data_IF_086386291603
#
_entry.id   IF_086386291603
#
_cell.length_a   1.000
_cell.length_b   1.000
_cell.length_c   1.000
_cell.angle_alpha   90.00
_cell.angle_beta   90.00
_cell.angle_gamma   90.00
#
_symmetry.space_group_name_H-M   'P 1'
#
loop_
_entity.id
_entity.type
_entity.pdbx_description
1 polymer ?
#
# COMPACT_ATOMS: atom_id res chain seq x y z
N UNK A 1 -26.96 3.13 -3.44
CA UNK A 1 -26.66 1.34 -2.82
C UNK A 1 -24.81 2.25 -3.39
N UNK A 2 -24.04 2.16 -1.79
CA UNK A 2 -22.88 2.41 -2.36
C UNK A 2 -22.00 1.65 -3.06
N UNK A 3 -21.61 1.33 -3.90
CA UNK A 3 -20.56 0.21 -4.84
C UNK A 3 -19.12 0.07 -3.55
N UNK A 4 -18.47 -0.66 -3.57
CA UNK A 4 -17.36 -1.08 -2.87
C UNK A 4 -16.58 -1.10 -3.97
N UNK A 5 -15.48 -0.42 -4.22
CA UNK A 5 -14.46 -0.78 -5.42
C UNK A 5 -13.16 -1.24 -4.21
N UNK A 6 -12.19 -2.12 -5.09
CA UNK A 6 -10.92 -2.29 -4.46
C UNK A 6 -9.83 -2.09 -5.92
N UNK A 7 -8.94 -1.17 -5.66
CA UNK A 7 -7.83 -0.75 -6.18
C UNK A 7 -6.31 -1.50 -5.54
N UNK A 8 -5.89 -1.94 -6.72
CA UNK A 8 -4.75 -2.66 -6.69
C UNK A 8 -3.20 -1.83 -7.15
N UNK A 9 -2.19 -1.77 -6.10
CA UNK A 9 -1.19 -0.72 -6.64
C UNK A 9 -0.13 -1.90 -6.46
N UNK A 10 1.45 -2.11 -7.23
CA UNK A 10 2.31 -2.62 -6.43
C UNK A 10 3.85 -1.93 -7.07
N UNK A 11 4.90 -2.18 -5.77
CA UNK A 11 5.90 -1.63 -6.34
C UNK A 11 6.84 -2.85 -6.29
N UNK A 12 7.74 -2.98 -7.21
CA UNK A 12 8.90 -3.98 -7.47
C UNK A 12 9.85 -3.43 -7.93
N UNK A 13 11.05 -4.17 -7.53
CA UNK A 13 12.36 -4.13 -7.94
C UNK A 13 12.47 -5.81 -8.62
N UNK A 14 12.81 -5.35 -9.96
CA UNK A 14 13.04 -6.64 -11.30
C UNK A 14 13.96 -7.07 -10.94
N UNK A 15 14.99 -6.25 -10.37
CA UNK A 15 16.40 -7.19 -10.17
C UNK A 15 16.44 -8.18 -9.02
N UNK A 16 14.99 -8.32 -8.13
CA UNK A 16 15.44 -8.66 -6.81
C UNK A 16 16.03 -8.50 -5.88
N UNK A 17 16.21 -7.28 -5.53
CA UNK A 17 16.53 -6.34 -4.70
C UNK A 17 15.43 -6.08 -3.42
N UNK A 18 15.70 -6.65 -2.43
CA UNK A 18 14.54 -6.44 -1.31
C UNK A 18 13.94 -4.88 -1.40
N UNK A 19 12.54 -4.67 -1.82
CA UNK A 19 12.09 -3.60 -1.40
C UNK A 19 11.75 -3.68 -0.20
N UNK A 20 11.61 -2.65 0.98
CA UNK A 20 11.23 -2.33 2.23
C UNK A 20 10.32 -1.24 2.10
N UNK A 21 9.03 -1.58 2.88
CA UNK A 21 8.28 -0.42 3.14
C UNK A 21 8.01 -0.07 4.74
N UNK A 22 9.95 0.66 4.73
CA UNK A 22 10.03 0.82 6.31
C UNK A 22 9.24 1.58 7.04
N UNK A 23 8.73 0.84 8.09
CA UNK A 23 7.15 1.03 8.93
C UNK A 23 6.43 2.25 8.89
N UNK A 24 7.23 3.03 9.18
CA UNK A 24 6.28 4.64 9.71
C UNK A 24 5.41 5.05 9.46
N UNK A 25 4.26 5.04 8.22
CA UNK A 25 2.85 5.25 8.35
C UNK A 25 2.07 3.78 8.40
N UNK A 26 2.18 2.94 8.59
CA UNK A 26 1.37 1.75 9.02
C UNK A 26 1.73 1.18 10.26
N UNK A 27 2.28 2.29 11.30
CA UNK A 27 2.35 1.33 12.63
C UNK A 27 3.00 0.53 12.72
N UNK A 28 4.78 0.29 12.22
CA UNK A 28 5.45 -0.24 11.88
C UNK A 28 7.10 0.38 12.12
N UNK A 29 7.62 0.36 13.19
CA UNK A 29 8.89 1.24 13.03
C UNK A 29 10.37 0.75 12.26
N UNK A 30 10.35 2.36 11.48
CA UNK A 30 11.57 2.13 10.57
C UNK A 30 12.12 2.03 9.10
N UNK A 31 12.48 2.95 9.33
CA UNK A 31 12.91 3.31 7.42
C UNK A 31 12.84 2.58 6.03
N UNK A 32 12.21 3.06 5.20
CA UNK A 32 11.39 3.51 3.73
C UNK A 32 9.80 3.63 3.65
N UNK A 33 9.20 4.39 4.29
CA UNK A 33 8.03 5.26 4.41
C UNK A 33 7.74 4.96 2.68
N UNK A 34 6.79 4.03 2.47
CA UNK A 34 5.64 4.53 1.76
C UNK A 34 4.41 5.20 2.10
N UNK A 35 3.98 6.85 1.97
CA UNK A 35 2.75 7.52 2.32
C UNK A 35 1.45 7.08 1.25
N UNK A 36 0.72 6.77 1.86
CA UNK A 36 -0.31 6.54 1.37
C UNK A 36 -1.26 7.78 2.15
N UNK A 37 -1.52 8.75 1.54
CA UNK A 37 -1.88 10.15 2.25
C UNK A 37 -3.44 10.16 2.00
N UNK A 38 -4.14 10.17 3.05
CA UNK A 38 -5.61 10.17 3.04
C UNK A 38 -6.31 11.60 2.14
N UNK A 39 -6.85 10.58 1.09
CA UNK A 39 -8.05 11.70 0.73
C UNK A 39 -8.70 12.01 1.52
N UNK A 40 -9.60 13.42 2.00
CA UNK A 40 -10.28 14.28 2.64
C UNK A 40 -11.27 13.57 2.20
N UNK A 41 -11.94 13.54 3.94
CA UNK A 41 -13.15 12.76 4.14
C UNK A 41 -13.88 11.57 3.48
N UNK A 42 -13.07 10.29 4.00
CA UNK A 42 -14.13 8.89 3.75
C UNK A 42 -13.57 8.59 4.88
N UNK A 43 -14.45 8.39 5.65
CA UNK A 43 -13.63 7.37 7.27
C UNK A 43 -13.97 5.85 6.89
N UNK A 44 -14.56 5.32 5.33
CA UNK A 44 -14.75 3.89 4.91
C UNK A 44 -13.98 3.79 3.91
N UNK A 45 -12.34 3.51 4.40
CA UNK A 45 -11.88 2.77 3.60
C UNK A 45 -10.78 1.66 4.19
N UNK A 46 -10.29 1.13 3.83
CA UNK A 46 -9.36 -0.29 4.29
C UNK A 46 -8.06 -0.58 3.27
N UNK A 47 -7.18 -0.90 3.89
CA UNK A 47 -5.84 -0.86 3.11
C UNK A 47 -5.09 -2.04 3.73
N UNK A 48 -5.00 -3.11 2.53
CA UNK A 48 -4.15 -4.32 2.85
C UNK A 48 -2.72 -4.58 2.02
N UNK A 49 -1.53 -5.23 2.51
CA UNK A 49 -0.46 -5.42 1.44
C UNK A 49 -0.15 -7.13 1.66
N UNK A 50 0.27 -7.19 0.81
CA UNK A 50 1.08 -8.21 0.73
C UNK A 50 2.63 -8.26 0.25
N UNK A 51 3.91 -8.97 0.73
CA UNK A 51 4.68 -8.59 0.11
C UNK A 51 5.13 -10.19 -0.45
N UNK A 52 6.24 -10.14 -1.72
CA UNK A 52 6.44 -11.43 -2.02
C UNK A 52 7.43 -11.15 -2.75
N UNK A 53 8.50 -12.68 -2.68
CA UNK A 53 9.60 -12.81 -3.40
C UNK A 53 9.44 -13.72 -4.42
N UNK A 54 9.50 -12.84 -6.09
CA UNK A 54 9.85 -13.34 -6.79
C UNK A 54 10.28 -13.25 -7.84
N UNK A 55 11.73 -13.45 -8.53
CA UNK A 55 12.07 -12.94 -9.91
C UNK A 55 11.18 -13.08 -11.22
N UNK A 56 10.27 -13.75 -11.42
CA UNK A 56 9.08 -14.20 -12.41
C UNK A 56 8.11 -13.12 -12.02
N UNK A 57 8.46 -11.63 -12.01
CA UNK A 57 7.47 -10.89 -11.95
C UNK A 57 5.61 -10.86 -12.80
N UNK A 58 6.33 -11.95 -14.23
CA UNK A 58 5.16 -11.81 -14.96
C UNK A 58 4.35 -13.17 -13.97
N UNK A 59 4.34 -13.70 -13.04
CA UNK A 59 3.67 -14.92 -12.08
C UNK A 59 3.13 -13.76 -11.11
N UNK A 60 3.18 -12.28 -11.02
CA UNK A 60 2.21 -11.97 -9.84
C UNK A 60 0.40 -11.83 -9.85
N UNK A 61 0.56 -12.26 -10.98
CA UNK A 61 -1.46 -11.89 -11.11
C UNK A 61 -1.47 -13.20 -10.29
N UNK A 62 -0.48 -14.20 -10.17
CA UNK A 62 -1.10 -16.02 -9.83
C UNK A 62 -0.79 -15.62 -8.55
N UNK A 63 0.06 -15.06 -8.31
CA UNK A 63 0.73 -15.11 -6.61
C UNK A 63 -0.79 -14.17 -6.08
N UNK A 64 -0.83 -12.61 -6.17
CA UNK A 64 -1.98 -12.02 -5.76
C UNK A 64 -3.25 -12.76 -5.63
N UNK A 65 -3.96 -13.67 -6.94
CA UNK A 65 -4.66 -14.01 -6.93
C UNK A 65 -4.97 -15.54 -5.96
N UNK A 66 -3.80 -15.88 -6.05
CA UNK A 66 -3.58 -17.29 -4.59
C UNK A 66 -3.73 -16.67 -3.13
N UNK A 67 -3.38 -15.61 -3.15
CA UNK A 67 -2.94 -14.82 -2.02
C UNK A 67 -5.18 -14.59 -1.56
N UNK A 68 -5.35 -13.89 -2.58
CA UNK A 68 -7.10 -13.31 -2.50
C UNK A 68 -7.66 -14.54 -2.26
N UNK A 69 -7.39 -15.62 -2.67
CA UNK A 69 -7.89 -16.91 -2.79
C UNK A 69 -8.02 -17.38 -1.65
N UNK A 70 -6.85 -17.88 -0.64
CA UNK A 70 -6.47 -18.39 0.72
C UNK A 70 -7.35 -17.66 1.32
N UNK A 71 -7.37 -16.31 1.57
CA UNK A 71 -7.99 -15.53 2.41
C UNK A 71 -9.83 -15.69 2.16
N UNK A 72 -10.12 -15.55 1.25
CA UNK A 72 -11.83 -15.72 0.63
C UNK A 72 -12.31 -17.37 1.28
N UNK A 73 -11.28 -18.03 1.23
CA UNK A 73 -11.69 -19.49 1.50
C UNK A 73 -11.17 -19.69 2.84
N UNK A 74 -10.55 -19.38 4.19
CA UNK A 74 -10.38 -19.17 4.95
C UNK A 74 -10.77 -18.34 5.71
N UNK A 75 -11.45 -17.07 5.47
CA UNK A 75 -11.81 -16.11 6.26
C UNK A 75 -13.29 -15.69 5.48
N UNK A 76 -13.50 -15.48 4.57
CA UNK A 76 -14.61 -15.51 3.44
C UNK A 76 -14.85 -13.50 3.57
N UNK A 77 -13.46 -13.41 3.15
CA UNK A 77 -13.13 -11.81 2.81
C UNK A 77 -12.16 -12.08 1.58
N UNK A 78 -12.16 -11.04 0.73
CA UNK A 78 -11.51 -10.53 -0.04
C UNK A 78 -10.55 -9.42 0.17
N UNK A 79 -9.57 -9.82 0.76
CA UNK A 79 -8.39 -8.71 1.26
C UNK A 79 -7.23 -10.00 1.10
N UNK A 80 -6.19 -9.12 1.30
CA UNK A 80 -4.96 -9.54 1.45
C UNK A 80 -4.40 -9.75 2.81
N UNK A 81 -3.89 -10.82 3.15
CA UNK A 81 -3.17 -11.32 4.39
C UNK A 81 -2.39 -10.36 5.22
N UNK A 82 -2.12 -9.33 4.79
CA UNK A 82 -1.70 -8.29 5.76
C UNK A 82 0.06 -8.57 5.79
N UNK A 83 0.54 -9.88 5.49
CA UNK A 83 2.19 -10.69 6.03
C UNK A 83 3.09 -10.19 4.27
N UNK A 84 4.23 -10.15 4.66
CA UNK A 84 5.45 -10.59 3.94
C UNK A 84 6.09 -11.93 3.56
N UNK A 85 6.30 -12.27 2.73
CA UNK A 85 7.23 -13.50 2.40
C UNK A 85 8.95 -12.54 3.22
N UNK A 86 10.22 -13.25 3.50
CA UNK A 86 11.12 -12.75 4.16
C UNK A 86 12.15 -12.29 2.63
N UNK A 87 12.16 -10.57 2.78
CA UNK A 87 13.24 -9.60 2.33
C UNK A 87 12.40 -9.92 0.28
N UNK A 88 11.02 -9.15 0.80
CA UNK A 88 10.30 -9.23 -0.66
C UNK A 88 11.30 -8.32 -1.37
N UNK A 89 10.95 -8.50 -2.81
CA UNK A 89 11.20 -7.83 -3.78
C UNK A 89 9.70 -7.06 -4.42
N UNK A 90 8.91 -7.59 -4.42
CA UNK A 90 7.42 -6.97 -4.82
C UNK A 90 6.41 -6.87 -3.44
N UNK A 91 5.78 -5.83 -3.59
CA UNK A 91 5.09 -5.24 -2.42
C UNK A 91 3.50 -4.82 -3.29
N UNK A 92 2.77 -5.49 -2.73
CA UNK A 92 1.73 -5.25 -3.19
C UNK A 92 0.16 -4.62 -2.42
N UNK A 93 -0.43 -3.47 -2.48
CA UNK A 93 -1.27 -2.59 -2.00
C UNK A 93 -2.80 -2.93 -2.09
N UNK A 94 -3.94 -3.21 -2.05
CA UNK A 94 -4.92 -3.24 -1.57
C UNK A 94 -5.40 -2.20 -1.03
N UNK A 95 -6.55 -1.56 -1.54
CA UNK A 95 -7.54 -0.24 -1.13
C UNK A 95 -9.22 -0.51 -1.39
N UNK A 96 -9.52 -0.79 -0.28
CA UNK A 96 -11.40 -1.01 -0.63
C UNK A 96 -11.88 -0.18 0.02
N UNK A 97 -12.07 1.05 -1.03
CA UNK A 97 -13.18 1.99 -0.49
C UNK A 97 -14.34 2.10 -1.69
N UNK A 98 -15.53 2.65 -0.92
CA UNK A 98 -16.87 2.85 -1.17
C UNK A 98 -16.92 4.04 -2.33
N UNK A 99 -17.14 4.42 -3.67
CA UNK A 99 -17.52 4.92 -4.90
C UNK A 99 -17.59 6.49 -4.23
N UNK A 100 -17.43 7.11 -4.96
CA UNK A 100 -16.78 8.87 -4.88
C UNK A 100 -15.72 9.00 -3.90
N UNK A 101 -14.47 8.30 -4.06
CA UNK A 101 -13.49 8.65 -2.94
C UNK A 101 -12.24 9.21 -3.99
N UNK A 102 -11.81 9.76 -3.56
CA UNK A 102 -10.50 10.48 -3.93
C UNK A 102 -9.25 9.99 -3.28
N UNK A 103 -8.01 9.71 -3.40
CA UNK A 103 -6.59 9.07 -3.04
C UNK A 103 -5.72 9.62 -3.97
N UNK A 104 -4.31 10.10 -3.10
CA UNK A 104 -3.48 10.73 -3.64
C UNK A 104 -1.89 9.89 -3.35
N UNK A 105 -1.29 8.88 -4.13
CA UNK A 105 -0.43 7.73 -3.90
C UNK A 105 0.64 8.56 -4.00
N UNK A 106 1.59 8.65 -3.17
CA UNK A 106 2.89 9.30 -3.23
C UNK A 106 4.09 8.06 -2.51
N UNK A 107 4.92 8.05 -3.46
CA UNK A 107 6.19 7.68 -3.02
C UNK A 107 7.61 8.17 -2.29
N UNK A 108 8.25 7.70 -1.14
CA UNK A 108 8.80 9.29 -0.92
C UNK A 108 10.49 8.17 -0.58
N UNK A 109 11.44 8.41 -1.39
CA UNK A 109 12.58 7.92 -0.85
C UNK A 109 13.64 8.87 -0.07
N UNK A 110 14.79 8.41 1.30
CA UNK A 110 15.91 8.79 1.28
C UNK A 110 15.20 9.35 2.80
N UNK A 111 14.61 9.45 3.38
CA UNK A 111 14.07 10.19 4.72
C UNK A 111 14.78 9.72 5.85
N UNK A 112 16.25 9.71 5.54
CA UNK A 112 16.84 9.63 7.22
C UNK A 112 17.29 10.69 7.67
N UNK A 113 16.24 11.09 8.56
CA UNK A 113 16.94 11.82 9.74
C UNK A 113 15.64 12.64 10.65
N UNK A 114 14.60 13.07 9.83
CA UNK A 114 13.88 14.32 10.11
C UNK A 114 12.10 13.76 9.88
N UNK A 115 11.17 13.42 10.79
CA UNK A 115 9.78 13.07 10.48
C UNK A 115 8.82 14.92 10.09
N UNK A 116 9.68 15.95 11.04
CA UNK A 116 9.20 17.14 10.58
C UNK A 116 9.13 17.92 9.10
N UNK A 117 10.39 17.12 8.88
CA UNK A 117 10.55 17.23 6.90
C UNK A 117 9.56 16.61 6.41
N UNK A 118 9.24 15.31 6.56
CA UNK A 118 8.30 14.77 5.88
C UNK A 118 7.14 14.96 5.34
N UNK A 119 6.91 15.61 6.79
CA UNK A 119 5.18 16.21 6.76
C UNK A 119 4.79 16.96 6.01
N UNK A 120 5.89 17.77 6.37
CA UNK A 120 6.21 19.61 5.10
C UNK A 120 5.97 18.50 3.33
N UNK A 121 6.69 17.65 3.05
CA UNK A 121 7.09 17.35 1.85
C UNK A 121 5.64 16.46 1.41
N UNK A 122 5.20 15.97 2.31
CA UNK A 122 4.05 14.88 1.89
C UNK A 122 2.83 16.33 1.45
N UNK A 123 3.10 17.21 2.40
CA UNK A 123 2.25 18.44 2.05
C UNK A 123 2.11 18.63 0.65
N UNK A 124 3.30 18.90 0.66
CA UNK A 124 3.57 20.05 -0.48
C UNK A 124 3.67 18.96 -1.96
N UNK A 125 3.58 17.81 -2.13
CA UNK A 125 3.61 16.45 -2.91
C UNK A 125 1.80 16.36 -3.69
N UNK A 126 0.95 16.18 -2.31
CA UNK A 126 -0.06 15.63 -1.86
C UNK A 126 -1.17 17.72 -2.28
N UNK A 127 -0.39 18.40 -2.30
CA UNK A 127 -1.24 20.08 -2.20
C UNK A 127 -1.88 20.15 -1.27
N UNK A 128 -2.56 21.73 -0.71
CA UNK A 128 -3.29 21.86 0.38
C UNK A 128 -4.92 21.23 0.24
N UNK A 129 -4.79 20.32 1.02
CA UNK A 129 -6.65 19.87 0.49
C UNK A 129 -7.46 21.23 1.32
N UNK A 130 -8.28 21.79 0.27
CA UNK A 130 -9.26 22.32 0.46
C UNK A 130 -10.32 22.05 0.91
N UNK A 131 -10.41 22.33 1.95
CA UNK A 131 -11.81 21.68 2.60
C UNK A 131 -12.98 22.67 1.81
N UNK A 132 -13.96 22.52 1.39
CA UNK A 132 -14.46 23.08 0.75
C UNK A 132 -16.08 22.54 1.50
#
# INVERSE_FOLDING_TARGET
MSELVHLFFYVADEGGTAVDLGGGVMDIRDDSILALVRGMMLDDYEIHYSGFKTLHIHNLSELVTANLGTQARKFNRLQFSDTSDHSPNILVLQISARISFKADVVFVSGSSGHISRMEERFRSLTGMFVSV
#
